data_IF_655271922185
#
_entry.id   IF_655271922185
#
_cell.length_a   1.000
_cell.length_b   1.000
_cell.length_c   1.000
_cell.angle_alpha   90.00
_cell.angle_beta   90.00
_cell.angle_gamma   90.00
#
_symmetry.space_group_name_H-M   'P 1'
#
loop_
_entity.id
_entity.type
_entity.pdbx_description
1 polymer ?
#
# COMPACT_ATOMS: atom_id res chain seq x y z
N UNK A 1 -44.79 58.87 -15.92
CA UNK A 1 -43.55 58.93 -16.81
C UNK A 1 -42.50 57.95 -16.12
N UNK A 2 -42.80 57.43 -15.29
CA UNK A 2 -41.34 57.01 -14.41
C UNK A 2 -41.76 54.82 -14.31
N UNK A 3 -41.92 54.36 -15.32
CA UNK A 3 -42.22 52.82 -15.21
C UNK A 3 -41.70 52.00 -16.14
N UNK A 4 -40.78 52.77 -17.37
CA UNK A 4 -40.31 51.95 -18.43
C UNK A 4 -39.09 51.59 -18.35
N UNK A 5 -38.14 51.75 -17.86
CA UNK A 5 -36.47 51.44 -17.50
C UNK A 5 -36.04 50.23 -16.71
N UNK A 6 -36.83 49.03 -16.46
CA UNK A 6 -36.39 48.86 -15.14
C UNK A 6 -36.55 47.39 -16.30
N UNK A 7 -36.74 47.03 -16.99
CA UNK A 7 -36.99 45.69 -17.96
C UNK A 7 -36.16 45.10 -18.77
N UNK A 8 -35.21 45.86 -19.40
CA UNK A 8 -34.09 45.74 -20.44
C UNK A 8 -32.99 45.03 -19.90
N UNK A 9 -32.49 44.92 -18.59
CA UNK A 9 -31.28 44.75 -18.25
C UNK A 9 -31.30 42.71 -17.29
N UNK A 10 -32.49 42.16 -17.31
CA UNK A 10 -32.65 40.97 -17.13
C UNK A 10 -32.43 40.03 -18.59
N UNK A 11 -30.91 40.49 -18.71
CA UNK A 11 -30.53 39.54 -20.06
C UNK A 11 -30.53 38.02 -19.64
N UNK A 12 -30.85 37.22 -20.36
CA UNK A 12 -31.42 35.55 -21.14
C UNK A 12 -29.95 35.21 -20.45
N UNK A 13 -29.83 34.83 -19.56
CA UNK A 13 -29.01 33.64 -18.97
C UNK A 13 -29.64 32.34 -20.01
N UNK A 14 -28.81 31.62 -20.78
CA UNK A 14 -29.14 31.18 -21.56
C UNK A 14 -29.76 29.76 -20.98
N UNK A 15 -30.34 28.75 -21.46
CA UNK A 15 -31.08 27.53 -20.80
C UNK A 15 -29.75 27.02 -20.71
N UNK A 16 -28.63 26.53 -21.47
CA UNK A 16 -27.13 26.35 -21.31
C UNK A 16 -26.19 26.89 -19.75
N UNK A 17 -26.34 27.77 -19.62
CA UNK A 17 -26.14 28.48 -18.47
C UNK A 17 -26.70 27.94 -16.79
N UNK A 18 -28.25 28.17 -16.91
CA UNK A 18 -28.88 27.19 -16.38
C UNK A 18 -28.61 26.19 -15.94
N UNK A 19 -28.27 25.42 -17.24
CA UNK A 19 -27.84 23.82 -16.98
C UNK A 19 -26.78 23.75 -16.75
N UNK A 20 -25.47 24.50 -17.13
CA UNK A 20 -24.30 24.40 -16.38
C UNK A 20 -24.34 24.80 -14.37
N UNK A 21 -24.99 25.63 -14.43
CA UNK A 21 -25.33 25.94 -12.85
C UNK A 21 -26.37 25.16 -12.60
N UNK A 22 -26.52 23.94 -12.94
CA UNK A 22 -27.63 23.06 -12.17
C UNK A 22 -26.56 21.80 -12.07
N UNK A 23 -25.56 21.71 -12.87
CA UNK A 23 -24.08 20.72 -12.95
C UNK A 23 -23.99 21.24 -12.12
N UNK A 24 -23.43 22.94 -11.68
CA UNK A 24 -22.50 22.82 -10.34
C UNK A 24 -22.89 22.17 -8.59
N UNK A 25 -24.27 21.58 -9.35
CA UNK A 25 -25.11 21.73 -7.44
C UNK A 25 -25.10 20.31 -6.89
N UNK A 26 -24.78 19.25 -7.89
CA UNK A 26 -24.93 18.35 -6.77
C UNK A 26 -23.50 17.49 -7.34
N UNK A 27 -22.80 17.27 -6.31
CA UNK A 27 -21.49 16.43 -5.81
C UNK A 27 -22.30 15.03 -5.68
N UNK A 28 -21.36 14.02 -6.88
CA UNK A 28 -21.68 12.96 -6.54
C UNK A 28 -20.71 12.05 -5.79
N UNK A 29 -21.15 11.48 -4.14
CA UNK A 29 -20.10 10.97 -3.56
C UNK A 29 -19.37 10.11 -3.78
N UNK A 30 -18.33 9.72 -3.67
CA UNK A 30 -17.51 8.66 -3.66
C UNK A 30 -18.49 7.26 -3.12
N UNK A 31 -18.17 6.32 -4.03
CA UNK A 31 -19.06 5.02 -3.25
C UNK A 31 -18.64 4.47 -1.91
N UNK A 32 -18.94 4.40 -0.83
CA UNK A 32 -19.11 3.29 0.26
C UNK A 32 -18.15 2.04 -0.01
N UNK A 33 -16.82 1.66 0.49
CA UNK A 33 -16.03 0.53 -0.26
C UNK A 33 -17.27 -0.84 -0.35
N UNK A 34 -17.45 -0.51 0.45
CA UNK A 34 -18.83 -1.96 0.73
C UNK A 34 -19.70 -2.15 -0.14
N UNK A 35 -20.23 -1.31 -0.83
CA UNK A 35 -21.05 -1.49 -1.70
C UNK A 35 -20.42 -1.31 -3.32
N UNK A 36 -18.81 -1.50 -3.29
CA UNK A 36 -18.48 -2.21 -4.85
C UNK A 36 -18.85 -3.72 -4.71
N UNK A 37 -18.83 -4.21 -6.14
CA UNK A 37 -19.39 -5.33 -6.04
C UNK A 37 -18.23 -6.19 -6.59
N UNK A 38 -18.01 -6.87 -5.37
CA UNK A 38 -17.01 -7.76 -4.94
C UNK A 38 -15.84 -8.86 -6.40
N UNK A 39 -17.39 -9.37 -7.41
CA UNK A 39 -16.86 -10.26 -8.01
C UNK A 39 -16.20 -8.77 -9.24
N UNK A 40 -16.74 -7.86 -9.52
CA UNK A 40 -16.22 -6.75 -10.08
C UNK A 40 -14.98 -6.01 -10.19
N UNK A 41 -14.93 -6.67 -8.57
CA UNK A 41 -13.66 -6.14 -7.97
C UNK A 41 -12.41 -6.80 -8.43
N UNK A 42 -13.10 -8.13 -7.63
CA UNK A 42 -11.59 -9.40 -8.05
C UNK A 42 -11.68 -9.59 -9.81
N UNK A 43 -12.48 -9.28 -10.85
CA UNK A 43 -12.02 -9.06 -11.97
C UNK A 43 -11.52 -8.19 -12.77
N UNK A 44 -11.61 -7.09 -11.69
CA UNK A 44 -10.39 -5.82 -12.27
C UNK A 44 -9.20 -6.56 -11.57
N UNK A 45 -8.79 -6.81 -10.23
CA UNK A 45 -7.92 -7.15 -9.87
C UNK A 45 -7.11 -8.44 -10.33
N UNK A 46 -7.27 -9.12 -11.38
CA UNK A 46 -6.88 -9.84 -12.41
C UNK A 46 -6.39 -9.32 -13.49
N UNK A 47 -6.74 -8.39 -13.59
CA UNK A 47 -6.67 -7.67 -15.01
C UNK A 47 -5.62 -6.40 -15.26
N UNK A 48 -5.49 -6.12 -13.76
CA UNK A 48 -4.58 -4.66 -13.62
C UNK A 48 -3.73 -4.06 -14.12
N UNK A 49 -3.26 -3.20 -14.68
CA UNK A 49 -1.95 -3.00 -15.34
C UNK A 49 -0.51 -3.17 -14.70
N UNK A 50 -0.70 -2.79 -12.50
CA UNK A 50 0.30 -3.02 -12.01
C UNK A 50 -0.21 -4.09 -10.43
N UNK A 51 0.29 -5.22 -10.30
CA UNK A 51 -0.30 -5.53 -8.78
C UNK A 51 0.37 -4.44 -7.78
N UNK A 52 -1.22 -4.94 -6.94
CA UNK A 52 -1.20 -4.36 -5.47
C UNK A 52 -2.20 -5.27 -4.93
N UNK A 53 -1.16 -5.67 -3.83
CA UNK A 53 -1.84 -6.56 -2.93
C UNK A 53 -2.61 -6.46 -1.73
N UNK A 54 -2.50 -5.15 -1.71
CA UNK A 54 -3.06 -4.37 -0.18
C UNK A 54 -4.49 -3.95 -1.15
N UNK A 55 -4.64 -3.50 -2.40
CA UNK A 55 -6.22 -2.94 -3.26
C UNK A 55 -7.19 -4.46 -3.32
N UNK A 56 -6.38 -5.75 -2.73
CA UNK A 56 -7.64 -7.21 -3.44
C UNK A 56 -8.86 -6.77 -2.28
N UNK A 57 -10.02 -7.12 -2.88
CA UNK A 57 -11.14 -6.83 -2.24
C UNK A 57 -11.31 -7.58 -1.19
N UNK A 58 -10.62 -8.55 -0.33
CA UNK A 58 -10.45 -10.00 0.41
C UNK A 58 -9.88 -8.75 1.97
N UNK A 59 -8.55 -8.39 1.10
CA UNK A 59 -7.67 -7.59 2.32
C UNK A 59 -8.55 -6.33 2.64
N UNK A 60 -9.05 -5.29 1.45
CA UNK A 60 -9.16 -3.46 2.07
C UNK A 60 -10.37 -3.82 2.88
N UNK A 61 -11.59 -4.66 2.42
CA UNK A 61 -12.61 -4.62 3.12
C UNK A 61 -12.60 -5.37 4.29
N UNK A 62 -11.73 -5.97 4.59
CA UNK A 62 -10.78 -6.70 6.16
C UNK A 62 -10.54 -5.68 6.97
N UNK A 63 -9.63 -4.46 6.27
CA UNK A 63 -9.40 -3.80 6.92
C UNK A 63 -10.18 -2.66 7.05
N UNK A 64 -11.50 -2.34 5.98
CA UNK A 64 -11.79 -1.37 6.20
C UNK A 64 -13.35 -1.93 7.34
N UNK A 65 -13.12 -3.03 7.80
CA UNK A 65 -14.29 -3.56 8.59
C UNK A 65 -13.84 -3.53 9.93
N UNK A 66 -12.26 -3.22 10.27
CA UNK A 66 -11.97 -3.59 12.07
C UNK A 66 -10.88 -3.13 11.92
N UNK A 67 -9.69 -2.63 11.17
CA UNK A 67 -8.39 -2.10 11.54
C UNK A 67 -8.29 -0.62 12.11
N UNK A 68 -7.55 -1.02 12.87
CA UNK A 68 -8.27 0.45 14.05
C UNK A 68 -7.80 1.93 13.33
N UNK A 69 -8.28 2.69 13.30
CA UNK A 69 -8.09 4.10 12.62
C UNK A 69 -8.30 4.24 10.93
N UNK A 70 -8.67 2.76 10.35
CA UNK A 70 -8.41 2.42 8.97
C UNK A 70 -9.81 2.37 8.20
N UNK A 71 -11.15 2.34 9.14
CA UNK A 71 -12.40 1.99 8.96
C UNK A 71 -13.15 3.38 8.21
N UNK A 72 -14.19 3.35 7.44
CA UNK A 72 -14.69 4.32 6.85
C UNK A 72 -14.26 4.76 5.44
N UNK A 73 -13.89 4.42 5.17
CA UNK A 73 -13.18 4.05 3.68
C UNK A 73 -14.58 4.11 2.24
N UNK A 74 -14.29 5.10 1.58
CA UNK A 74 -14.96 4.65 0.23
C UNK A 74 -14.08 4.63 -1.00
N UNK A 75 -14.79 4.54 -2.34
CA UNK A 75 -14.35 4.08 -3.40
C UNK A 75 -14.35 5.05 -4.13
N UNK A 76 -13.29 5.46 -5.52
CA UNK A 76 -13.66 5.88 -6.89
C UNK A 76 -13.39 4.73 -7.81
N UNK A 77 -14.64 4.80 -8.27
CA UNK A 77 -14.50 3.62 -9.74
C UNK A 77 -14.98 4.20 -10.40
N UNK A 78 -13.77 4.12 -11.56
CA UNK A 78 -14.54 4.26 -13.06
C UNK A 78 -14.62 3.23 -13.62
N UNK A 79 -16.08 3.44 -14.49
CA UNK A 79 -16.65 2.45 -15.19
C UNK A 79 -16.08 2.23 -16.84
N UNK A 80 -15.87 1.45 -17.95
CA UNK A 80 -15.60 1.51 -19.09
C UNK A 80 -17.05 1.91 -19.64
N UNK A 81 -17.53 1.78 -20.85
CA UNK A 81 -18.52 2.43 -21.79
C UNK A 81 -19.73 1.16 -21.62
N UNK A 82 -18.87 -0.34 -21.50
CA UNK A 82 -19.93 -1.17 -20.55
C UNK A 82 -20.14 -1.03 -19.19
N UNK A 83 -20.90 -1.73 -18.47
CA UNK A 83 -20.93 -1.24 -17.05
C UNK A 83 -19.62 -1.93 -15.73
N UNK A 84 -18.88 -2.25 -16.61
CA UNK A 84 -17.16 -2.85 -16.04
C UNK A 84 -16.84 -1.91 -15.27
N UNK A 85 -16.21 -2.30 -14.18
CA UNK A 85 -15.01 -1.89 -13.38
C UNK A 85 -13.88 -2.03 -14.21
N UNK A 86 -13.25 -0.72 -14.50
CA UNK A 86 -12.06 -0.62 -14.88
C UNK A 86 -11.43 -0.13 -14.10
N UNK A 87 -12.00 0.63 -13.32
CA UNK A 87 -10.51 1.62 -12.20
C UNK A 87 -11.38 1.63 -10.49
N UNK A 88 -10.07 1.58 -9.72
CA UNK A 88 -10.87 1.79 -8.60
C UNK A 88 -9.41 2.23 -7.84
N UNK A 89 -9.90 3.00 -6.57
CA UNK A 89 -9.25 3.37 -5.81
C UNK A 89 -9.71 3.87 -4.70
N UNK A 90 -9.30 3.29 -3.49
CA UNK A 90 -9.76 3.42 -2.17
C UNK A 90 -9.34 5.05 -1.44
N UNK A 91 -10.10 5.41 -1.35
CA UNK A 91 -10.08 7.36 -0.38
C UNK A 91 -10.93 7.89 0.75
N UNK A 92 -10.08 8.34 1.72
CA UNK A 92 -10.73 9.20 2.54
C UNK A 92 -10.86 10.45 2.32
N UNK A 93 -11.49 11.44 2.94
CA UNK A 93 -11.35 12.89 2.99
C UNK A 93 -9.76 13.52 3.57
N UNK A 94 -9.19 14.14 3.02
CA UNK A 94 -8.31 15.06 3.85
C UNK A 94 -8.27 15.51 4.91
N UNK A 95 -9.49 15.98 5.46
CA UNK A 95 -10.03 16.10 6.58
C UNK A 95 -10.03 14.97 7.76
N UNK A 96 -10.48 14.12 7.36
CA UNK A 96 -10.45 12.84 8.06
C UNK A 96 -9.02 12.00 8.18
N UNK A 97 -8.02 12.34 6.93
CA UNK A 97 -6.48 11.78 7.09
C UNK A 97 -5.52 12.36 7.95
N UNK A 98 -5.96 13.80 7.88
CA UNK A 98 -4.73 14.43 8.37
C UNK A 98 -5.64 15.77 9.25
N UNK A 99 -7.07 15.95 9.44
CA UNK A 99 -7.68 16.99 10.22
C UNK A 99 -7.85 18.79 9.22
N UNK A 100 -7.19 18.12 8.10
CA UNK A 100 -6.93 19.62 6.84
C UNK A 100 -8.37 19.91 6.57
N UNK A 101 -9.32 20.83 6.68
CA UNK A 101 -10.91 21.04 6.65
C UNK A 101 -10.43 21.29 4.56
N UNK A 102 -10.01 21.31 4.13
CA UNK A 102 -9.24 21.67 2.26
C UNK A 102 -9.95 20.47 1.78
N UNK A 103 -10.83 20.61 0.28
CA UNK A 103 -11.65 19.77 -0.51
C UNK A 103 -10.09 18.82 -1.65
N UNK A 104 -9.94 18.32 -0.82
CA UNK A 104 -9.18 17.31 -1.13
C UNK A 104 -9.30 15.40 -1.01
N UNK A 105 -9.06 14.60 -1.99
CA UNK A 105 -9.16 13.13 -1.46
C UNK A 105 -7.67 12.73 -1.54
N UNK A 106 -7.28 11.82 -0.63
CA UNK A 106 -6.37 10.88 -0.14
C UNK A 106 -6.81 9.53 -0.60
N UNK A 107 -5.99 8.82 -0.86
CA UNK A 107 -5.88 7.38 -0.71
C UNK A 107 -5.70 6.75 0.30
N UNK A 108 -7.28 5.62 0.27
CA UNK A 108 -7.10 5.06 1.49
C UNK A 108 -5.89 4.38 2.42
N UNK A 109 -5.53 4.04 3.38
CA UNK A 109 -4.55 3.42 3.74
C UNK A 109 -5.09 2.09 4.09
N UNK A 110 -4.37 0.97 2.92
CA UNK A 110 -4.62 -0.29 2.99
C UNK A 110 -4.30 -1.34 4.29
N UNK A 111 -3.52 -0.46 5.11
CA UNK A 111 -2.54 -0.93 6.38
C UNK A 111 -1.86 -1.69 5.84
N UNK A 112 -0.99 -1.22 4.27
CA UNK A 112 -0.02 -1.61 3.89
C UNK A 112 0.88 -0.52 3.36
N UNK A 113 2.05 -0.58 2.71
CA UNK A 113 2.48 0.58 1.99
C UNK A 113 2.57 0.62 0.62
N UNK A 114 1.69 0.46 0.18
CA UNK A 114 1.60 0.60 -1.45
C UNK A 114 0.10 0.85 -1.98
N UNK A 115 -0.45 1.98 -1.99
CA UNK A 115 -1.41 2.86 -2.73
C UNK A 115 -1.84 3.25 -3.63
N UNK A 116 -1.26 1.85 -5.18
CA UNK A 116 -1.25 2.05 -6.32
C UNK A 116 -2.73 1.94 -6.63
N UNK A 117 -3.60 2.60 -7.22
CA UNK A 117 -4.60 2.17 -7.62
C UNK A 117 -4.92 1.13 -8.88
N UNK A 118 -5.73 0.54 -8.97
CA UNK A 118 -5.88 -0.55 -9.51
C UNK A 118 -6.43 -0.41 -11.22
N UNK A 119 -6.07 -0.36 -12.35
CA UNK A 119 -6.40 0.33 -13.24
C UNK A 119 -6.07 -1.10 -14.49
N UNK A 120 -7.41 -1.19 -14.94
CA UNK A 120 -7.45 -2.01 -16.30
C UNK A 120 -6.46 -1.77 -17.22
N UNK A 121 -5.46 -2.93 -17.26
CA UNK A 121 -4.46 -2.77 -18.48
C UNK A 121 -4.89 -2.54 -19.63
N UNK A 122 -5.84 -2.89 -20.14
CA UNK A 122 -6.15 -2.32 -21.59
C UNK A 122 -6.49 -1.01 -21.71
N UNK A 123 -7.29 -0.86 -20.94
CA UNK A 123 -8.06 0.93 -20.48
C UNK A 123 -7.12 1.64 -19.73
N UNK A 124 -6.20 1.66 -19.55
CA UNK A 124 -5.61 2.33 -18.44
C UNK A 124 -5.56 3.84 -18.19
N UNK A 125 -5.36 4.58 -19.74
CA UNK A 125 -5.27 6.13 -19.58
C UNK A 125 -7.08 6.55 -19.44
N UNK A 126 -7.87 5.46 -19.79
CA UNK A 126 -9.49 5.95 -20.10
C UNK A 126 -9.83 5.56 -18.43
N UNK A 127 -8.75 4.81 -17.75
CA UNK A 127 -9.48 4.51 -16.12
C UNK A 127 -9.22 5.63 -15.62
N UNK A 128 -7.50 5.74 -15.28
CA UNK A 128 -6.99 6.99 -15.00
C UNK A 128 -7.90 7.96 -15.22
N UNK A 129 -8.28 8.62 -16.34
CA UNK A 129 -9.20 10.00 -16.72
C UNK A 129 -10.62 10.09 -15.84
N UNK A 130 -11.17 8.75 -15.94
CA UNK A 130 -12.64 8.64 -15.76
C UNK A 130 -12.41 8.36 -13.85
N UNK A 131 -11.20 8.14 -13.08
CA UNK A 131 -11.26 8.56 -11.76
C UNK A 131 -10.62 10.01 -11.20
N UNK A 132 -10.21 10.47 -11.99
CA UNK A 132 -9.54 11.76 -12.15
C UNK A 132 -11.44 12.50 -12.27
N UNK A 133 -11.95 12.42 -13.12
CA UNK A 133 -13.01 12.83 -12.96
C UNK A 133 -14.49 12.41 -12.17
N UNK A 134 -14.22 11.10 -11.63
CA UNK A 134 -15.18 10.86 -10.38
C UNK A 134 -14.65 11.75 -9.49
N UNK A 135 -13.26 11.67 -9.10
CA UNK A 135 -12.24 13.07 -8.06
C UNK A 135 -13.06 14.47 -7.75
N UNK A 136 -13.23 14.90 -9.34
CA UNK A 136 -13.74 16.43 -9.85
C UNK A 136 -15.37 16.24 -8.99
N UNK A 137 -16.12 14.84 -9.48
CA UNK A 137 -17.19 15.21 -9.58
C UNK A 137 -17.79 14.94 -7.54
N UNK A 138 -17.16 14.10 -6.68
CA UNK A 138 -16.91 14.23 -5.29
C UNK A 138 -16.45 15.57 -4.87
N UNK A 139 -16.28 16.97 -5.65
CA UNK A 139 -15.71 17.92 -5.40
C UNK A 139 -14.72 18.23 -4.75
N UNK A 140 -13.86 17.45 -5.01
CA UNK A 140 -12.45 17.37 -4.62
C UNK A 140 -11.42 18.66 -5.64
N UNK A 141 -10.67 19.16 -4.96
CA UNK A 141 -9.70 19.82 -5.87
C UNK A 141 -8.14 19.62 -5.82
N UNK A 142 -8.32 18.63 -5.38
CA UNK A 142 -6.82 17.29 -5.33
C UNK A 142 -7.07 16.37 -5.41
N UNK A 143 -6.18 15.16 -5.91
CA UNK A 143 -6.03 13.43 -4.99
C UNK A 143 -4.42 13.76 -4.60
N UNK A 144 -4.78 13.10 -3.16
CA UNK A 144 -3.36 12.75 -2.82
C UNK A 144 -3.23 11.42 -2.53
N UNK A 145 -2.25 10.94 -3.38
CA UNK A 145 -1.61 9.19 -3.73
C UNK A 145 -0.84 9.02 -2.61
N UNK A 146 -0.88 8.07 -1.93
CA UNK A 146 0.15 7.85 -1.21
C UNK A 146 0.93 6.70 -0.81
N UNK A 147 2.02 6.33 -1.01
CA UNK A 147 3.05 5.10 -1.02
C UNK A 147 2.73 4.83 -2.87
N UNK A 148 3.07 5.39 -3.34
CA UNK A 148 2.45 4.67 -5.13
C UNK A 148 3.99 4.49 -5.80
N UNK A 149 4.16 3.82 -6.33
CA UNK A 149 5.33 3.44 -7.30
C UNK A 149 5.48 4.54 -8.26
N UNK A 150 6.50 5.50 -8.18
CA UNK A 150 6.85 6.96 -8.74
C UNK A 150 7.08 6.17 -10.58
N UNK A 151 7.70 5.37 -10.54
CA UNK A 151 8.27 4.88 -11.73
C UNK A 151 7.34 3.74 -12.53
N UNK A 152 6.20 3.68 -11.60
CA UNK A 152 5.00 2.99 -11.61
C UNK A 152 4.18 2.76 -13.50
N UNK A 153 4.01 2.02 -14.33
CA UNK A 153 3.07 2.25 -15.44
C UNK A 153 1.59 2.66 -15.37
N UNK A 154 0.80 2.43 -13.68
CA UNK A 154 -0.48 2.84 -13.39
C UNK A 154 0.03 4.71 -13.49
N UNK A 155 1.07 5.09 -12.71
CA UNK A 155 1.89 6.40 -12.79
C UNK A 155 2.23 7.68 -14.15
N UNK A 156 2.26 6.37 -14.88
CA UNK A 156 2.36 7.18 -16.27
C UNK A 156 0.59 6.97 -17.24
N UNK A 157 -0.02 6.07 -16.69
CA UNK A 157 -1.76 6.52 -17.36
C UNK A 157 -1.90 7.81 -16.53
N UNK A 158 -1.75 8.12 -15.59
CA UNK A 158 -2.15 9.68 -14.87
C UNK A 158 -1.20 10.62 -15.38
N UNK A 159 0.09 10.51 -15.55
CA UNK A 159 0.11 11.49 -16.18
C UNK A 159 -0.21 11.81 -17.48
N UNK A 160 -0.85 10.67 -18.54
CA UNK A 160 -1.08 10.94 -19.84
C UNK A 160 -2.42 11.53 -20.28
N UNK A 161 -3.41 11.37 -18.61
CA UNK A 161 -4.59 12.08 -18.38
C UNK A 161 -4.46 13.30 -18.42
N UNK A 162 -3.05 13.87 -17.72
CA UNK A 162 -2.98 14.90 -16.92
C UNK A 162 -2.70 15.97 -18.12
N UNK A 163 -1.75 15.08 -18.94
CA UNK A 163 -1.16 16.22 -20.03
C UNK A 163 -2.43 16.92 -21.01
N UNK A 164 -3.44 15.99 -20.95
CA UNK A 164 -4.78 16.56 -21.92
C UNK A 164 -5.14 17.63 -21.16
N UNK A 165 -4.70 17.75 -20.11
CA UNK A 165 -5.87 18.87 -19.73
C UNK A 165 -4.62 20.30 -18.95
N UNK A 166 -3.38 19.93 -19.56
CA UNK A 166 -2.15 20.77 -19.15
C UNK A 166 -1.94 20.95 -17.58
N UNK A 167 -2.11 19.77 -16.92
CA UNK A 167 -2.20 19.87 -15.51
C UNK A 167 -0.81 18.20 -15.36
N UNK A 168 -0.19 18.97 -14.32
CA UNK A 168 0.96 17.79 -13.24
C UNK A 168 0.86 17.78 -11.93
N UNK A 169 1.45 16.07 -11.87
CA UNK A 169 1.60 15.57 -10.83
C UNK A 169 3.10 16.43 -9.77
N UNK A 170 2.79 17.00 -8.46
CA UNK A 170 3.79 16.73 -7.69
C UNK A 170 4.30 16.15 -6.78
N UNK A 171 5.56 15.75 -6.74
CA UNK A 171 5.73 14.60 -6.01
C UNK A 171 6.57 15.50 -4.55
N UNK A 172 5.22 15.19 -3.30
CA UNK A 172 5.52 15.75 -1.93
C UNK A 172 6.60 14.47 -1.20
N UNK A 173 6.59 13.73 -1.36
CA UNK A 173 7.57 12.63 -0.66
C UNK A 173 8.38 11.50 -1.75
N UNK A 174 9.75 10.76 -1.50
CA UNK A 174 10.15 9.80 -2.11
C UNK A 174 11.15 9.10 -1.22
N UNK A 175 11.16 7.83 -1.47
CA UNK A 175 12.43 6.87 -1.03
C UNK A 175 12.33 5.72 -1.44
N UNK A 176 12.96 5.18 -1.39
CA UNK A 176 13.55 3.46 -2.43
C UNK A 176 13.23 2.68 -1.28
N UNK A 177 12.77 1.71 -1.14
CA UNK A 177 12.95 0.65 -0.29
C UNK A 177 13.37 -0.79 -1.14
N UNK A 178 13.43 -2.21 -0.48
CA UNK A 178 13.93 -3.27 -1.16
C UNK A 178 13.62 -3.84 -2.09
N UNK A 179 13.41 -4.30 -3.26
CA UNK A 179 12.84 -5.31 -3.71
C UNK A 179 13.78 -6.17 -4.50
N UNK A 180 13.17 -7.29 -4.72
CA UNK A 180 13.77 -8.16 -5.03
C UNK A 180 13.06 -8.64 -7.22
N UNK A 181 14.12 -8.39 -7.76
CA UNK A 181 14.47 -9.43 -9.05
C UNK A 181 14.32 -10.89 -9.10
N UNK A 182 12.99 -11.93 -9.03
CA UNK A 182 12.94 -13.54 -8.53
C UNK A 182 13.10 -14.20 -10.55
N UNK A 183 13.70 -13.48 -11.39
CA UNK A 183 13.52 -13.98 -12.52
C UNK A 183 15.04 -14.97 -12.64
N UNK A 184 15.78 -14.35 -11.80
CA UNK A 184 17.13 -14.77 -11.53
C UNK A 184 17.06 -16.27 -10.54
N UNK A 185 18.41 -16.93 -10.69
CA UNK A 185 18.43 -18.18 -9.55
C UNK A 185 18.46 -17.52 -8.04
N UNK A 186 17.79 -17.92 -7.63
CA UNK A 186 18.20 -17.88 -5.87
C UNK A 186 19.38 -17.58 -4.95
N UNK A 187 19.96 -19.20 -5.35
CA UNK A 187 21.47 -18.96 -5.00
C UNK A 187 22.74 -17.65 -5.73
N UNK A 188 22.30 -17.45 -7.04
CA UNK A 188 23.35 -16.50 -7.11
C UNK A 188 22.64 -15.21 -7.10
N UNK A 189 21.39 -14.85 -6.99
CA UNK A 189 20.64 -13.63 -6.19
C UNK A 189 21.81 -13.43 -4.95
N UNK A 190 21.79 -14.25 -4.22
CA UNK A 190 22.02 -13.86 -3.08
C UNK A 190 23.50 -13.99 -2.85
N UNK A 191 24.52 -14.78 -3.83
CA UNK A 191 25.80 -14.50 -3.60
C UNK A 191 25.96 -13.44 -4.05
N UNK A 192 25.40 -12.90 -5.09
CA UNK A 192 25.80 -11.83 -5.70
C UNK A 192 25.28 -10.17 -4.67
N UNK A 193 24.11 -10.56 -4.07
CA UNK A 193 23.87 -9.69 -2.89
C UNK A 193 24.89 -9.68 -1.56
N UNK A 194 25.40 -10.75 -1.10
CA UNK A 194 26.32 -10.83 -0.06
C UNK A 194 27.80 -10.95 -0.03
N UNK A 195 28.01 -12.00 -1.10
CA UNK A 195 29.49 -12.13 -1.03
C UNK A 195 29.66 -13.60 -0.62
N UNK A 196 30.33 -14.00 -0.92
CA UNK A 196 30.57 -15.66 -0.59
C UNK A 196 30.95 -15.11 0.96
N UNK A 197 31.72 -14.43 1.91
CA UNK A 197 32.07 -14.09 3.28
C UNK A 197 31.20 -13.98 3.91
N UNK A 198 29.90 -13.52 3.75
CA UNK A 198 29.24 -13.31 4.93
C UNK A 198 28.12 -14.40 3.70
N UNK A 199 27.88 -14.95 3.06
CA UNK A 199 27.17 -16.55 3.06
C UNK A 199 27.85 -17.29 3.89
N UNK A 200 29.00 -17.91 3.85
CA UNK A 200 29.83 -18.41 4.85
C UNK A 200 29.46 -18.12 6.10
N UNK A 201 29.36 -16.80 6.64
CA UNK A 201 29.14 -16.54 8.18
C UNK A 201 27.43 -17.07 8.17
N UNK A 202 26.89 -16.49 7.58
CA UNK A 202 25.31 -17.21 7.53
C UNK A 202 25.22 -18.35 8.24
N UNK A 203 26.00 -19.23 6.71
CA UNK A 203 25.81 -20.99 6.70
C UNK A 203 26.57 -21.59 8.49
N UNK A 204 27.64 -20.81 8.85
CA UNK A 204 27.79 -21.29 10.07
C UNK A 204 27.00 -20.96 11.15
N UNK A 205 25.89 -19.85 11.18
CA UNK A 205 24.84 -19.25 11.75
C UNK A 205 24.14 -20.45 11.88
N UNK A 206 23.72 -21.17 10.81
CA UNK A 206 22.43 -21.85 10.46
C UNK A 206 22.86 -23.58 11.06
N UNK A 207 24.14 -23.89 10.48
CA UNK A 207 24.76 -24.88 10.89
C UNK A 207 24.74 -25.00 12.92
N UNK A 208 25.03 -24.01 13.36
CA UNK A 208 24.98 -24.27 15.08
C UNK A 208 23.64 -23.47 15.26
N UNK A 209 22.89 -23.21 15.32
CA UNK A 209 21.17 -23.43 14.90
C UNK A 209 20.68 -24.80 14.50
N UNK A 210 21.50 -25.31 14.10
CA UNK A 210 21.29 -26.82 13.56
C UNK A 210 21.43 -27.69 14.65
N UNK A 211 22.14 -27.28 15.93
CA UNK A 211 22.53 -28.43 17.17
C UNK A 211 21.04 -27.94 17.82
N UNK A 212 20.51 -27.03 17.90
CA UNK A 212 19.35 -27.17 18.59
C UNK A 212 18.01 -27.95 17.98
N UNK A 213 18.62 -28.47 16.79
CA UNK A 213 16.93 -29.52 16.51
C UNK A 213 16.97 -29.21 14.75
N UNK A 214 16.27 -29.72 13.74
CA UNK A 214 16.38 -30.30 12.00
C UNK A 214 16.07 -28.85 12.33
N UNK A 215 16.17 -28.21 11.26
CA UNK A 215 15.89 -26.65 10.64
C UNK A 215 15.05 -27.10 9.35
N UNK A 216 13.97 -26.06 9.03
CA UNK A 216 13.17 -26.76 8.40
C UNK A 216 11.83 -25.50 7.79
N UNK A 217 12.65 -24.85 6.75
CA UNK A 217 11.48 -23.99 6.05
C UNK A 217 10.23 -24.36 5.01
N UNK A 218 8.97 -24.09 5.67
CA UNK A 218 7.77 -24.49 5.80
C UNK A 218 6.61 -23.67 4.93
N UNK A 219 5.95 -23.77 3.91
CA UNK A 219 5.19 -22.43 3.50
C UNK A 219 3.68 -22.95 3.47
N UNK A 220 2.55 -22.16 4.30
CA UNK A 220 1.54 -22.98 4.59
C UNK A 220 0.95 -21.66 3.36
N UNK A 221 0.04 -22.66 2.75
CA UNK A 221 -0.82 -21.99 1.58
C UNK A 221 -2.14 -22.51 1.87
N UNK A 222 -2.67 -22.82 2.25
CA UNK A 222 -4.23 -23.52 2.13
C UNK A 222 -4.75 -22.85 3.48
N UNK A 223 -6.13 -22.32 3.22
CA UNK A 223 -6.99 -21.08 4.47
C UNK A 223 -6.45 -22.55 5.49
N UNK A 224 -7.13 -23.29 6.20
CA UNK A 224 -6.18 -24.08 7.05
C UNK A 224 -4.92 -23.66 7.53
N UNK A 225 -3.70 -24.28 6.69
CA UNK A 225 -2.94 -23.86 7.37
C UNK A 225 -2.28 -22.58 7.25
N UNK A 226 -2.64 -21.69 6.66
CA UNK A 226 -2.53 -20.06 6.99
C UNK A 226 -3.12 -19.40 8.16
N UNK A 227 -4.61 -20.34 8.51
CA UNK A 227 -5.10 -19.97 10.07
C UNK A 227 -4.00 -19.91 10.86
N UNK A 228 -2.91 -21.53 10.69
CA UNK A 228 -2.42 -22.15 11.76
C UNK A 228 -0.96 -21.56 12.24
N UNK A 229 -0.52 -21.25 11.07
CA UNK A 229 0.69 -20.28 10.97
C UNK A 229 0.91 -18.99 10.83
N UNK A 230 -0.63 -18.56 10.79
CA UNK A 230 -0.85 -17.08 11.29
C UNK A 230 -1.06 -16.83 12.65
N UNK A 231 -1.23 -17.80 13.80
CA UNK A 231 -1.17 -18.00 15.09
C UNK A 231 0.32 -18.24 15.77
N UNK A 232 0.99 -19.13 14.69
CA UNK A 232 2.37 -19.13 15.42
C UNK A 232 2.99 -17.37 14.60
N UNK A 233 2.63 -16.80 13.65
CA UNK A 233 3.38 -15.31 13.71
C UNK A 233 3.17 -14.60 14.77
N UNK A 234 1.58 -14.15 15.11
CA UNK A 234 1.45 -13.61 16.14
C UNK A 234 2.04 -13.73 17.68
N UNK A 235 2.45 -15.40 18.19
CA UNK A 235 2.79 -15.71 18.79
C UNK A 235 4.30 -15.04 18.90
N UNK A 236 5.32 -15.24 17.46
CA UNK A 236 6.26 -14.49 17.42
C UNK A 236 6.38 -12.98 17.52
N UNK A 237 5.48 -12.50 17.32
CA UNK A 237 5.39 -11.10 16.94
C UNK A 237 5.05 -10.06 18.54
N UNK A 238 4.28 -11.26 18.99
CA UNK A 238 4.16 -10.94 20.36
C UNK A 238 5.21 -10.94 21.47
N UNK A 239 6.13 -12.13 21.48
CA UNK A 239 7.23 -12.55 22.10
C UNK A 239 8.33 -11.64 21.78
N UNK A 240 8.60 -10.26 20.90
CA UNK A 240 9.84 -9.87 20.56
C UNK A 240 9.45 -8.23 21.05
N UNK A 241 10.60 -6.96 20.97
CA UNK A 241 10.05 -5.98 21.24
C UNK A 241 8.93 -5.29 20.60
N UNK A 242 8.23 -5.42 20.22
CA UNK A 242 6.91 -5.07 19.36
C UNK A 242 5.64 -5.67 20.86
N UNK A 243 5.79 -6.64 21.38
CA UNK A 243 5.45 -6.97 22.65
C UNK A 243 5.23 -6.03 23.73
N UNK A 244 6.75 -6.05 24.16
CA UNK A 244 7.22 -5.27 24.76
C UNK A 244 6.52 -3.47 24.83
N UNK A 245 6.78 -2.70 23.40
CA UNK A 245 6.34 -2.07 23.55
C UNK A 245 4.84 -1.63 23.30
N UNK A 246 4.27 -2.05 23.70
CA UNK A 246 2.45 -2.55 23.23
C UNK A 246 2.15 -2.28 22.06
N UNK A 247 2.94 -2.95 21.21
CA UNK A 247 2.81 -2.43 19.47
C UNK A 247 2.64 -3.76 18.39
N UNK A 248 2.35 -4.73 19.53
CA UNK A 248 1.99 -6.15 18.48
C UNK A 248 0.77 -6.35 18.43
N UNK A 249 0.43 -6.83 16.85
CA UNK A 249 -0.86 -7.31 16.16
C UNK A 249 -1.91 -7.31 17.52
N UNK A 250 -1.56 -8.48 18.01
CA UNK A 250 -2.33 -8.94 18.89
C UNK A 250 -2.50 -8.37 20.18
N UNK A 251 -2.03 -7.44 20.48
CA UNK A 251 -2.37 -6.47 20.92
C UNK A 251 -3.66 -5.22 20.67
N UNK A 252 -3.78 -5.39 19.71
CA UNK A 252 -4.78 -4.54 18.92
C UNK A 252 -5.48 -5.05 18.53
N UNK A 253 -6.44 -5.38 18.93
CA UNK A 253 -8.07 -6.08 18.47
C UNK A 253 -8.50 -6.31 17.77
N UNK A 254 -8.77 -5.30 16.79
CA UNK A 254 -9.39 -4.71 15.22
C UNK A 254 -8.08 -5.32 14.22
N UNK A 255 -6.92 -5.21 14.70
CA UNK A 255 -6.08 -5.28 13.65
C UNK A 255 -5.78 -6.67 13.95
N UNK A 256 -5.39 -7.63 14.89
CA UNK A 256 -5.78 -8.74 14.36
C UNK A 256 -6.68 -9.54 14.05
N UNK A 257 -8.10 -9.03 14.15
CA UNK A 257 -9.10 -9.56 13.48
C UNK A 257 -8.60 -9.55 12.71
N UNK A 258 -8.80 -8.36 11.25
CA UNK A 258 -8.69 -7.99 10.06
C UNK A 258 -7.87 -8.65 9.44
N UNK A 259 -6.82 -8.93 9.95
CA UNK A 259 -4.99 -9.98 9.24
C UNK A 259 -5.91 -11.30 9.06
N UNK A 260 -6.27 -11.89 10.35
CA UNK A 260 -6.85 -13.20 10.06
C UNK A 260 -7.79 -13.78 9.33
N UNK A 261 -8.36 -12.47 9.36
CA UNK A 261 -9.72 -12.58 8.14
C UNK A 261 -9.09 -12.57 6.81
N UNK A 262 -8.62 -11.27 6.76
CA UNK A 262 -7.91 -10.95 5.29
C UNK A 262 -6.80 -12.36 4.93
N UNK A 263 -5.91 -12.99 5.62
CA UNK A 263 -4.87 -14.04 5.21
C UNK A 263 -5.46 -15.17 4.75
N UNK A 264 -6.59 -15.67 5.96
CA UNK A 264 -7.58 -16.50 5.03
C UNK A 264 -8.21 -16.68 4.10
N UNK A 265 -9.67 -15.49 3.82
CA UNK A 265 -9.54 -15.29 2.65
C UNK A 265 -8.68 -15.66 1.24
N UNK A 266 -7.41 -14.69 1.64
CA UNK A 266 -6.52 -14.11 0.01
C UNK A 266 -5.92 -15.93 0.14
N UNK A 267 -5.59 -17.05 1.13
CA UNK A 267 -5.13 -18.24 0.87
C UNK A 267 -6.47 -19.28 0.12
N UNK A 268 -7.65 -18.80 0.07
CA UNK A 268 -8.71 -19.33 -0.93
C UNK A 268 -8.34 -19.02 -2.05
N UNK A 269 -7.73 -17.61 -2.74
CA UNK A 269 -7.49 -17.08 -4.22
C UNK A 269 -5.85 -17.47 -4.36
N UNK A 270 -5.21 -18.49 -3.93
CA UNK A 270 -3.67 -18.48 -3.35
C UNK A 270 -3.18 -16.87 -3.82
N UNK A 271 -3.29 -16.43 -3.00
CA UNK A 271 -2.87 -14.80 -2.71
C UNK A 271 -2.24 -14.46 -1.52
N UNK A 272 -2.36 -15.26 -0.48
CA UNK A 272 -1.68 -15.68 0.38
C UNK A 272 -0.91 -16.48 0.95
N UNK A 273 0.31 -16.59 1.53
CA UNK A 273 1.30 -17.61 2.25
C UNK A 273 1.95 -16.83 3.21
N UNK A 274 2.02 -17.75 3.62
CA UNK A 274 2.90 -17.82 5.58
C UNK A 274 3.91 -18.54 5.50
N UNK A 275 5.00 -17.74 5.45
CA UNK A 275 6.62 -18.69 5.70
C UNK A 275 6.98 -19.37 6.91
N UNK A 276 7.81 -20.20 7.55
CA UNK A 276 7.88 -20.50 8.65
C UNK A 276 8.99 -20.61 8.60
N UNK A 277 10.06 -20.67 9.57
CA UNK A 277 11.28 -21.39 10.31
C UNK A 277 11.28 -21.78 11.30
N UNK A 278 11.84 -23.09 11.13
CA UNK A 278 11.75 -24.16 12.29
C UNK A 278 13.21 -24.84 12.71
N UNK A 279 13.04 -24.45 13.96
CA UNK A 279 14.22 -25.65 14.91
C UNK A 279 13.87 -26.83 15.24
N UNK A 280 13.61 -28.16 15.13
CA UNK A 280 13.07 -29.33 15.87
C UNK A 280 11.31 -28.47 15.68
N UNK A 281 10.87 -28.38 16.52
CA UNK A 281 9.36 -28.44 17.23
C UNK A 281 8.81 -26.62 17.10
N UNK A 282 10.13 -25.56 17.31
CA UNK A 282 10.20 -24.57 18.44
C UNK A 282 9.92 -23.62 16.29
N UNK A 283 9.17 -23.28 15.78
CA UNK A 283 8.72 -22.11 15.24
C UNK A 283 9.87 -20.89 15.75
N UNK A 284 11.05 -20.42 14.89
CA UNK A 284 12.17 -19.29 15.06
C UNK A 284 11.64 -17.78 14.50
N UNK A 285 11.01 -17.97 13.52
CA UNK A 285 10.94 -16.81 12.50
C UNK A 285 9.65 -17.57 12.18
N UNK A 286 8.57 -16.64 11.13
CA UNK A 286 7.44 -16.40 10.48
C UNK A 286 6.99 -15.22 9.94
N UNK A 287 6.95 -15.09 8.45
CA UNK A 287 6.67 -14.18 7.83
C UNK A 287 5.30 -14.42 6.78
N UNK A 288 4.67 -13.17 6.80
CA UNK A 288 3.61 -13.30 5.65
C UNK A 288 3.80 -12.31 4.36
N UNK A 289 3.65 -13.44 3.53
CA UNK A 289 3.87 -12.52 1.84
C UNK A 289 2.33 -12.96 1.44
N UNK A 290 1.97 -11.94 0.93
CA UNK A 290 0.92 -11.57 -0.01
C UNK A 290 1.31 -11.65 -1.47
N UNK A 291 0.38 -12.13 -2.70
CA UNK A 291 0.65 -12.67 -3.46
C UNK A 291 -0.59 -11.89 -4.73
N UNK A 292 0.13 -11.54 -5.89
CA UNK A 292 -0.89 -10.21 -6.61
C UNK A 292 -0.42 -10.73 -7.73
N UNK A 293 -0.66 -11.13 -8.82
CA UNK A 293 -0.28 -11.51 -10.08
C UNK A 293 1.50 -12.37 -9.79
N UNK A 294 2.22 -11.12 -11.00
CA UNK A 294 3.76 -11.58 -10.62
C UNK A 294 4.56 -11.36 -9.52
N UNK A 295 3.91 -10.07 -8.74
CA UNK A 295 4.82 -9.75 -7.38
C UNK A 295 4.03 -10.30 -6.21
N UNK A 296 5.35 -10.56 -5.19
CA UNK A 296 5.11 -10.84 -3.81
C UNK A 296 5.44 -9.48 -3.14
N UNK A 297 4.56 -9.66 -2.07
CA UNK A 297 4.53 -8.77 -0.99
C UNK A 297 5.04 -8.97 0.40
N UNK A 298 6.22 -9.10 0.85
CA UNK A 298 6.90 -9.55 1.84
C UNK A 298 6.11 -8.69 3.05
N UNK A 299 4.90 -8.82 3.91
CA UNK A 299 3.90 -7.64 4.54
C UNK A 299 4.93 -7.30 6.05
N UNK A 300 4.78 -8.63 6.78
CA UNK A 300 6.02 -8.76 8.44
C UNK A 300 6.48 -9.69 8.30
N UNK A 301 7.04 -9.44 9.66
CA UNK A 301 7.98 -10.78 10.30
C UNK A 301 8.18 -10.60 11.35
N UNK A 302 7.86 -11.69 12.35
CA UNK A 302 8.40 -12.09 13.62
C UNK A 302 9.08 -13.11 13.62
N UNK A 303 10.35 -12.74 14.82
CA UNK A 303 11.50 -13.62 15.12
C UNK A 303 11.27 -13.98 16.56
N UNK A 304 11.61 -14.97 16.96
CA UNK A 304 12.06 -15.78 18.40
C UNK A 304 13.09 -14.81 19.05
N UNK A 305 13.39 -13.50 19.51
CA UNK A 305 14.31 -13.00 19.88
C UNK A 305 15.41 -13.98 20.98
N UNK A 306 15.10 -15.20 21.31
CA UNK A 306 16.01 -15.88 21.91
C UNK A 306 17.14 -16.23 21.12
N UNK A 307 16.81 -16.20 20.11
CA UNK A 307 17.71 -16.79 18.69
C UNK A 307 18.31 -15.78 18.08
N UNK A 308 18.05 -14.71 18.56
CA UNK A 308 18.69 -13.73 17.48
C UNK A 308 20.12 -13.31 17.41
N UNK A 309 21.38 -14.13 18.00
CA UNK A 309 22.32 -14.73 17.90
C UNK A 309 22.40 -15.55 16.40
N UNK A 310 21.90 -16.12 15.89
CA UNK A 310 21.55 -16.83 14.52
C UNK A 310 20.89 -15.78 13.56
N UNK A 311 20.26 -14.95 13.70
CA UNK A 311 19.62 -14.06 12.78
C UNK A 311 18.80 -14.98 11.85
N UNK A 312 17.59 -15.32 12.73
CA UNK A 312 16.70 -16.31 12.46
C UNK A 312 15.90 -15.56 11.00
N UNK A 313 15.11 -13.72 11.45
CA UNK A 313 14.95 -13.34 10.56
C UNK A 313 15.57 -12.97 8.91
N UNK A 314 16.92 -13.18 9.29
CA UNK A 314 18.01 -13.43 8.24
C UNK A 314 18.26 -14.61 7.13
N UNK A 315 17.89 -15.54 8.20
CA UNK A 315 17.61 -17.45 7.75
C UNK A 315 16.51 -17.22 6.91
N UNK A 316 15.56 -16.92 7.16
CA UNK A 316 14.26 -16.84 6.88
C UNK A 316 14.12 -16.04 5.65
N UNK A 317 14.55 -14.96 5.57
CA UNK A 317 14.52 -14.34 4.41
C UNK A 317 15.71 -14.57 3.11
N UNK A 318 17.01 -15.57 3.48
CA UNK A 318 17.58 -15.84 2.41
C UNK A 318 16.83 -17.46 2.11
N UNK A 319 15.63 -18.02 3.02
CA UNK A 319 15.17 -19.32 2.13
C UNK A 319 13.53 -18.85 1.15
N UNK A 320 13.50 -17.49 2.01
CA UNK A 320 12.25 -17.02 1.35
C UNK A 320 12.59 -16.26 -0.27
N UNK A 321 13.99 -15.78 -0.62
CA UNK A 321 14.36 -15.34 -1.85
C UNK A 321 14.21 -16.69 -2.47
N UNK A 322 15.05 -17.34 -2.67
CA UNK A 322 14.79 -18.88 -3.09
C UNK A 322 13.95 -19.13 -3.49
N UNK A 323 12.68 -19.15 -2.03
CA UNK A 323 11.49 -20.14 -2.43
C UNK A 323 10.73 -18.79 -3.74
N UNK A 324 10.99 -17.52 -3.37
CA UNK A 324 10.22 -17.13 -4.70
C UNK A 324 10.90 -16.91 -6.25
N UNK A 325 12.58 -16.91 -6.12
CA UNK A 325 12.86 -17.22 -7.38
C UNK A 325 12.76 -18.56 -8.10
N UNK A 326 12.12 -19.70 -7.41
CA UNK A 326 12.05 -21.21 -7.87
C UNK A 326 10.33 -20.84 -8.18
N UNK A 327 9.80 -19.78 -8.30
CA UNK A 327 8.13 -19.74 -8.33
C UNK A 327 7.96 -19.07 -9.74
N UNK A 328 8.03 -20.07 -10.80
CA UNK A 328 7.78 -19.20 -12.06
C UNK A 328 6.63 -17.75 -12.23
N UNK A 329 5.91 -18.37 -11.16
CA UNK A 329 4.36 -17.43 -11.27
C UNK A 329 5.07 -16.01 -10.42
N UNK A 330 6.54 -15.96 -10.23
CA UNK A 330 7.13 -14.69 -9.62
C UNK A 330 7.79 -14.09 -10.21
N UNK A 331 7.49 -12.56 -10.94
CA UNK A 331 9.08 -12.16 -11.20
C UNK A 331 9.40 -11.69 -10.49
N UNK A 332 9.10 -10.06 -9.46
CA UNK A 332 9.49 -9.64 -8.13
C UNK A 332 9.08 -10.02 -7.06
N UNK A 333 9.49 -9.18 -6.10
CA UNK A 333 8.84 -9.12 -4.86
C UNK A 333 8.91 -7.72 -4.16
N UNK A 334 8.33 -7.53 -3.50
CA UNK A 334 8.39 -5.52 -2.91
C UNK A 334 8.82 -6.27 -1.58
N UNK A 335 9.60 -5.84 -0.75
CA UNK A 335 10.08 -6.48 0.60
C UNK A 335 8.63 -5.03 1.67
N UNK A 336 8.08 -4.08 1.34
CA UNK A 336 7.23 -3.39 2.24
C UNK A 336 8.04 -2.69 3.61
N UNK A 337 9.54 -2.85 3.36
CA UNK A 337 10.19 -2.16 4.38
C UNK A 337 10.16 -0.48 4.38
N UNK A 338 10.73 0.03 5.37
CA UNK A 338 10.72 1.51 5.24
C UNK A 338 12.00 1.76 4.55
N UNK A 339 12.43 2.86 3.89
CA UNK A 339 14.22 2.89 3.59
C UNK A 339 15.02 2.43 4.44
N UNK A 340 16.26 2.58 4.00
CA UNK A 340 17.26 1.83 4.76
C UNK A 340 16.93 0.71 5.82
N UNK A 341 16.22 -0.21 5.53
CA UNK A 341 15.95 -1.24 5.99
C UNK A 341 17.18 -2.15 6.28
N UNK A 342 18.41 -2.25 7.60
CA UNK A 342 19.01 -2.36 7.76
C UNK A 342 19.76 -4.70 7.55
N UNK A 343 18.20 -5.05 7.77
CA UNK A 343 17.76 -6.67 7.09
C UNK A 343 17.67 -6.95 6.10
N UNK A 344 17.20 -5.82 5.48
CA UNK A 344 16.24 -6.66 3.83
C UNK A 344 16.91 -5.79 2.81
N UNK A 345 17.72 -4.70 2.69
CA UNK A 345 18.25 -3.94 1.95
C UNK A 345 19.78 -4.74 1.88
N UNK A 346 20.36 -5.20 2.37
CA UNK A 346 21.88 -5.93 1.99
C UNK A 346 20.98 -7.38 1.49
N UNK A 347 19.85 -7.64 0.58
CA UNK A 347 19.66 -9.57 0.82
C UNK A 347 19.10 -8.66 -0.71
N UNK A 348 18.40 -7.90 -0.64
CA UNK A 348 17.51 -7.60 -2.09
C UNK A 348 18.11 -6.07 -1.93
N UNK A 349 18.93 -6.32 -3.28
CA UNK A 349 19.43 -5.23 -4.18
C UNK A 349 18.70 -4.13 -5.06
N UNK A 350 17.91 -4.55 -5.50
CA UNK A 350 16.80 -3.96 -6.30
C UNK A 350 16.20 -3.22 -5.73
N UNK A 351 15.82 -1.57 -6.20
CA UNK A 351 15.20 -0.11 -5.41
C UNK A 351 13.74 -0.37 -6.00
N UNK A 352 12.84 0.00 -5.34
CA UNK A 352 11.45 0.26 -6.17
C UNK A 352 11.39 1.61 -4.90
N UNK A 353 11.00 2.39 -6.08
CA UNK A 353 10.77 3.83 -6.22
C UNK A 353 9.51 4.02 -5.66
N UNK A 354 9.34 4.56 -4.15
CA UNK A 354 7.99 4.91 -3.69
C UNK A 354 7.58 6.41 -3.14
N UNK A 355 7.07 6.86 -3.46
CA UNK A 355 6.17 8.09 -2.54
C UNK A 355 4.74 8.63 -3.01
N UNK A 356 4.45 10.09 -2.38
CA UNK A 356 3.61 10.76 -1.91
C UNK A 356 3.29 11.66 -2.93
N UNK A 357 2.28 11.75 -3.88
CA UNK A 357 2.29 12.39 -5.02
C UNK A 357 0.47 13.34 -5.02
N UNK A 358 0.71 14.57 -5.25
CA UNK A 358 -0.43 15.09 -5.27
C UNK A 358 -0.91 15.43 -7.30
N UNK A 359 -2.15 15.34 -7.15
CA UNK A 359 -2.68 15.59 -8.36
C UNK A 359 -3.57 16.56 -8.31
N UNK A 360 -3.27 17.59 -8.91
CA UNK A 360 -4.50 18.86 -9.32
C UNK A 360 -5.13 18.30 -10.42
N UNK A 361 -6.61 18.93 -9.76
CA UNK A 361 -7.85 18.50 -10.67
C UNK A 361 -8.12 19.39 -11.41
N UNK A 362 -8.38 20.88 -11.18
CA UNK A 362 -8.38 22.02 -11.94
C UNK A 362 -7.04 22.76 -12.41
N UNK A 363 -7.03 23.61 -13.73
CA UNK A 363 -5.59 24.46 -13.81
C UNK A 363 -5.88 25.78 -12.80
N UNK A 364 -4.71 26.40 -12.66
CA UNK A 364 -4.89 27.33 -11.75
C UNK A 364 -4.97 27.84 -10.52
N UNK A 365 -5.66 26.58 -9.94
CA UNK A 365 -6.48 26.83 -8.65
C UNK A 365 -5.74 27.12 -7.67
N UNK A 366 -5.96 28.18 -6.66
CA UNK A 366 -5.75 28.35 -5.46
C UNK A 366 -5.98 27.56 -4.79
N UNK A 367 -6.81 26.61 -4.81
CA UNK A 367 -7.07 26.00 -3.80
C UNK A 367 -5.94 24.88 -3.62
N UNK A 368 -5.50 24.36 -4.74
CA UNK A 368 -4.66 23.52 -4.83
C UNK A 368 -3.07 23.63 -4.06
N UNK A 369 -3.14 24.77 -4.44
CA UNK A 369 -1.98 26.40 -3.85
C UNK A 369 -1.57 25.61 -2.73
N UNK A 370 -2.88 26.18 -1.92
CA UNK A 370 -3.08 25.58 -0.77
C UNK A 370 -2.98 24.39 0.25
N UNK A 371 -3.41 23.62 -0.57
CA UNK A 371 -3.50 22.07 -0.32
C UNK A 371 -2.19 21.77 0.04
N UNK A 372 -1.17 21.77 -1.08
CA UNK A 372 0.26 21.89 -1.45
C UNK A 372 1.05 22.27 -0.32
N UNK A 373 0.62 24.01 0.39
CA UNK A 373 1.38 24.52 1.04
C UNK A 373 1.11 23.70 2.34
N UNK A 374 -0.19 23.49 2.61
CA UNK A 374 -0.43 22.62 3.95
C UNK A 374 -0.04 20.90 4.18
N UNK A 375 0.23 20.26 3.19
CA UNK A 375 0.76 19.38 2.92
C UNK A 375 1.94 19.29 3.43
N UNK A 376 2.98 20.42 2.91
CA UNK A 376 4.31 20.70 3.37
C UNK A 376 4.45 20.81 4.29
N UNK A 377 3.80 21.57 5.36
CA UNK A 377 3.79 22.79 6.48
C UNK A 377 3.74 21.67 7.02
N UNK A 378 3.04 20.51 7.19
CA UNK A 378 2.10 19.37 7.96
C UNK A 378 3.72 18.65 8.04
N UNK A 379 4.30 17.94 6.85
CA UNK A 379 5.73 17.35 6.58
C UNK A 379 6.76 17.87 7.58
N UNK A 380 6.90 19.31 7.50
CA UNK A 380 7.84 20.05 8.16
C UNK A 380 7.98 19.68 9.28
N UNK A 381 6.41 20.30 10.05
CA UNK A 381 6.29 20.02 11.16
C UNK A 381 6.64 18.14 12.24
N UNK A 382 6.28 17.50 11.08
CA UNK A 382 6.77 16.03 11.59
C UNK A 382 7.97 15.76 11.65
N UNK A 383 8.07 16.08 10.89
CA UNK A 383 9.93 16.10 10.79
C UNK A 383 11.02 16.42 12.01
N UNK A 384 10.30 18.29 12.46
CA UNK A 384 10.76 19.12 13.59
C UNK A 384 10.68 17.84 14.43
N UNK A 385 9.20 17.60 14.93
CA UNK A 385 9.16 16.51 16.02
C UNK A 385 9.63 15.37 16.38
N UNK A 386 10.34 14.82 14.96
CA UNK A 386 10.78 13.65 14.76
C UNK A 386 12.72 13.83 15.43
N UNK A 387 12.97 14.82 14.80
CA UNK A 387 13.95 15.07 15.14
C UNK A 387 14.35 15.45 17.07
N UNK A 388 13.73 16.63 17.16
CA UNK A 388 12.99 16.56 18.57
C UNK A 388 12.99 15.73 19.33
N UNK A 389 12.32 14.71 19.23
CA UNK A 389 12.20 13.43 20.43
C UNK A 389 13.33 12.30 20.00
N UNK A 390 14.44 12.73 18.97
CA UNK A 390 15.81 12.18 18.50
C UNK A 390 16.48 12.83 19.77
N UNK A 391 16.50 13.67 19.39
CA UNK A 391 17.58 14.49 20.62
C UNK A 391 17.66 14.23 21.56
N UNK A 392 16.22 14.24 22.20
CA UNK A 392 15.80 14.05 23.69
C UNK A 392 16.28 12.87 23.87
N UNK A 393 15.93 11.58 23.20
CA UNK A 393 16.48 10.18 23.24
C UNK A 393 18.01 10.28 23.57
N UNK A 394 19.04 11.24 23.21
CA UNK A 394 20.58 11.20 23.08
C UNK A 394 20.73 11.52 24.18
N UNK A 395 19.86 12.65 24.69
CA UNK A 395 20.33 13.21 25.65
C UNK A 395 20.44 12.57 27.10
N UNK A 396 19.30 11.59 26.93
CA UNK A 396 18.63 10.62 28.28
C UNK A 396 19.45 9.50 28.38
N UNK A 397 20.72 9.17 27.04
CA UNK A 397 21.88 8.07 27.23
C UNK A 397 22.76 8.45 28.04
N UNK A 398 22.58 7.70 29.27
CA UNK A 398 23.80 7.94 30.33
C UNK A 398 25.44 7.93 29.90
#
# INVERSE_FOLDING_TARGET
MTEIIDRALLGRASESDAIRLRAIGQQTPPTPLQAVPIGEWRALSERTLEPNGYYLPDWELAVNASARGRTGVSALCAHGDEPALIGLMPVISLRQAYRLPLPALVSGHPYGTLCTPLLDRTMADCAAKRLLEAARAAGAHALLLRDVALDGVTMSAFSTALGRDDLRMRVLQFYERACLDATHDGDATLHDALGGKKLKELRRQRNRLAEHGAIQFQVARTPQEVAAAFEIFLALEASGWKGHRGTALIQQDGDAVFIRRATVALAETNQCEIVTLRVGDAAIAAGIVLRHQSRAFFFKLGVDERFAKYSPGVQLTLDLTRHLCADPAITSADSTAGPDHPMINPIWRGRFAIGDVLIPLYRRDPVVELIDIALRARQSALELARRGVHLMRNLRKP
#
